data_IF_087301238970
#
_entry.id   IF_087301238970
#
_cell.length_a   1.000
_cell.length_b   1.000
_cell.length_c   1.000
_cell.angle_alpha   90.00
_cell.angle_beta   90.00
_cell.angle_gamma   90.00
#
_symmetry.space_group_name_H-M   'P 1'
#
loop_
_entity.id
_entity.type
_entity.pdbx_description
1 polymer ?
#
# COMPACT_ATOMS: atom_id res chain seq x y z
N UNK A 1 -72.69 19.83 7.12
CA UNK A 1 -71.84 20.18 7.18
C UNK A 1 -70.77 18.80 7.02
N UNK A 2 -69.57 19.39 6.21
CA UNK A 2 -68.46 18.86 5.95
C UNK A 2 -67.61 18.80 7.07
N UNK A 3 -67.07 17.86 6.79
CA UNK A 3 -65.72 17.32 8.15
C UNK A 3 -64.64 17.67 7.52
N UNK A 4 -63.59 18.59 8.11
CA UNK A 4 -62.40 18.60 7.67
C UNK A 4 -61.56 17.69 7.54
N UNK A 5 -60.98 17.63 6.23
CA UNK A 5 -59.98 16.83 5.89
C UNK A 5 -58.51 16.29 6.99
N UNK A 6 -57.72 15.67 7.37
CA UNK A 6 -56.71 15.96 8.36
C UNK A 6 -55.43 16.30 7.43
N UNK A 7 -54.35 16.65 7.59
CA UNK A 7 -53.40 17.22 6.89
C UNK A 7 -52.50 15.57 6.88
N UNK A 8 -51.82 15.85 5.36
CA UNK A 8 -51.32 14.77 5.08
C UNK A 8 -49.64 14.81 5.56
N UNK A 9 -49.53 14.47 6.52
CA UNK A 9 -48.42 14.50 6.90
C UNK A 9 -47.18 13.13 6.73
N UNK A 10 -47.31 13.29 5.17
CA UNK A 10 -46.25 11.91 4.47
C UNK A 10 -44.59 12.48 5.15
N UNK A 11 -44.48 12.47 6.24
CA UNK A 11 -42.36 12.99 6.31
C UNK A 11 -42.00 11.69 6.37
N UNK A 12 -41.16 11.87 4.89
CA UNK A 12 -40.43 11.19 4.35
C UNK A 12 -39.04 10.93 5.44
N UNK A 13 -39.28 10.04 5.98
CA UNK A 13 -37.95 9.46 6.90
C UNK A 13 -36.76 8.87 6.69
N UNK A 14 -36.46 10.17 6.06
CA UNK A 14 -34.39 9.90 5.46
C UNK A 14 -33.95 9.16 6.30
N UNK A 15 -33.49 7.38 6.23
CA UNK A 15 -32.81 6.68 6.87
C UNK A 15 -31.59 7.18 6.71
N UNK A 16 -30.29 7.65 7.88
CA UNK A 16 -29.36 8.16 7.88
C UNK A 16 -28.85 6.69 7.48
N UNK A 17 -28.23 6.38 6.34
CA UNK A 17 -27.42 4.91 6.67
C UNK A 17 -26.01 5.34 7.23
N UNK A 18 -26.08 5.43 8.35
CA UNK A 18 -24.43 5.06 9.03
C UNK A 18 -23.66 3.99 8.45
N UNK A 19 -22.76 4.43 7.64
CA UNK A 19 -21.87 2.88 7.21
C UNK A 19 -21.01 2.92 8.66
N UNK A 20 -20.94 1.50 9.08
CA UNK A 20 -20.19 1.02 9.99
C UNK A 20 -18.62 1.56 9.62
N UNK A 21 -18.57 2.41 10.82
CA UNK A 21 -17.11 3.15 11.22
C UNK A 21 -16.12 1.36 11.26
N UNK A 22 -15.18 0.84 10.36
CA UNK A 22 -14.60 -0.04 10.88
C UNK A 22 -13.18 -0.11 11.76
N UNK A 23 -13.33 -1.04 13.13
CA UNK A 23 -11.78 -0.82 13.45
C UNK A 23 -10.56 -0.38 12.42
N UNK A 24 -9.25 0.42 13.04
CA UNK A 24 -8.39 0.64 12.34
C UNK A 24 -7.54 -0.55 12.46
N UNK A 25 -7.14 -1.29 11.63
CA UNK A 25 -6.04 -2.23 11.29
C UNK A 25 -5.19 -2.03 11.05
N UNK A 26 -3.54 -2.39 11.32
CA UNK A 26 -2.34 -2.25 10.49
C UNK A 26 -2.31 -2.93 9.75
N UNK A 27 -1.95 -2.53 8.39
CA UNK A 27 -1.63 -3.04 7.18
C UNK A 27 0.01 -3.09 7.04
N UNK A 28 0.87 -3.66 5.82
CA UNK A 28 2.43 -3.16 5.52
C UNK A 28 1.97 -3.10 4.02
N UNK A 29 2.98 -2.17 2.96
CA UNK A 29 2.54 -2.01 1.91
C UNK A 29 4.31 -1.89 1.24
N UNK A 30 4.83 -2.68 0.62
CA UNK A 30 5.97 -2.59 -0.49
C UNK A 30 5.64 -2.03 -1.37
N UNK A 31 6.37 -0.77 -1.01
CA UNK A 31 6.58 0.74 -2.47
C UNK A 31 7.63 -0.15 -3.60
N UNK A 32 7.95 0.01 -4.95
CA UNK A 32 8.76 0.14 -5.68
C UNK A 32 8.68 1.06 -6.87
N UNK A 33 10.04 1.48 -7.45
CA UNK A 33 10.03 2.22 -8.78
C UNK A 33 11.40 2.13 -9.65
N UNK A 34 11.28 2.24 -11.09
CA UNK A 34 12.30 2.31 -11.49
C UNK A 34 12.60 2.80 -13.13
N UNK A 35 11.90 3.24 -13.08
CA UNK A 35 11.53 4.28 -14.21
C UNK A 35 10.93 6.04 -13.84
N UNK A 36 11.94 6.46 -14.59
CA UNK A 36 11.91 7.80 -14.21
C UNK A 36 12.90 8.37 -12.97
N UNK A 37 11.76 9.60 -12.30
CA UNK A 37 12.40 10.15 -11.15
C UNK A 37 11.68 9.05 -9.80
N UNK A 38 12.17 7.88 -9.74
CA UNK A 38 11.87 7.02 -8.91
C UNK A 38 11.82 7.56 -7.11
N UNK A 39 12.15 8.44 -6.91
CA UNK A 39 12.02 8.75 -5.76
C UNK A 39 10.82 9.78 -5.81
N UNK A 40 10.98 10.66 -6.43
CA UNK A 40 9.55 11.65 -6.65
C UNK A 40 8.11 10.42 -6.41
N UNK A 41 8.42 9.04 -7.64
CA UNK A 41 7.21 8.20 -7.43
C UNK A 41 6.83 7.65 -5.85
N UNK A 42 7.92 7.41 -5.37
CA UNK A 42 7.95 6.41 -3.72
C UNK A 42 7.12 7.73 -3.12
N UNK A 43 7.98 8.86 -3.29
CA UNK A 43 7.45 9.74 -2.06
C UNK A 43 5.73 10.31 -2.44
N UNK A 44 5.42 10.94 -3.47
CA UNK A 44 4.38 10.72 -3.74
C UNK A 44 3.39 9.73 -3.32
N UNK A 45 3.51 8.84 -3.37
CA UNK A 45 3.03 7.77 -3.05
C UNK A 45 2.59 7.22 -1.56
N UNK A 46 3.64 7.51 -0.68
CA UNK A 46 3.45 7.82 0.73
C UNK A 46 3.18 8.94 0.84
N UNK A 47 2.82 10.37 0.17
CA UNK A 47 2.00 11.39 0.89
C UNK A 47 0.85 11.35 0.55
N UNK A 48 0.32 10.37 -0.82
CA UNK A 48 -0.76 10.01 -1.21
C UNK A 48 -1.99 9.19 -0.25
N UNK A 49 -1.21 8.27 0.10
CA UNK A 49 -1.68 7.36 1.46
C UNK A 49 -1.82 8.11 2.33
N UNK A 50 -0.79 9.26 3.45
CA UNK A 50 -1.09 9.97 4.66
C UNK A 50 -1.95 10.90 4.44
N UNK A 51 -2.33 11.73 2.93
CA UNK A 51 -3.22 12.52 3.04
C UNK A 51 -4.74 11.70 2.89
N UNK A 52 -5.18 10.35 2.75
CA UNK A 52 -6.31 9.55 2.48
C UNK A 52 -6.79 9.79 4.09
N UNK A 53 -8.05 10.03 4.20
CA UNK A 53 -8.90 9.92 5.52
C UNK A 53 -9.54 8.99 6.19
N UNK A 54 -9.07 7.84 5.30
CA UNK A 54 -8.90 6.57 6.31
C UNK A 54 -7.46 6.00 6.85
N UNK A 55 -6.75 6.24 5.81
CA UNK A 55 -5.01 5.86 6.12
C UNK A 55 -4.42 6.74 7.25
N UNK A 56 -3.14 6.07 7.65
CA UNK A 56 -2.36 7.19 8.58
C UNK A 56 -1.16 6.00 8.37
N UNK A 57 -0.25 7.02 7.68
CA UNK A 57 1.30 6.50 7.70
C UNK A 57 2.22 6.54 9.00
N UNK A 58 2.24 5.07 9.30
CA UNK A 58 2.98 5.00 11.12
C UNK A 58 4.17 4.89 10.98
N UNK A 59 4.65 4.44 9.54
CA UNK A 59 6.50 4.42 9.99
C UNK A 59 6.87 4.01 8.65
N UNK A 60 7.75 4.61 8.38
CA UNK A 60 8.35 4.37 6.85
C UNK A 60 9.68 3.92 6.60
N UNK A 61 10.21 2.81 5.93
CA UNK A 61 11.36 2.19 6.34
C UNK A 61 12.76 3.05 5.10
N UNK A 62 14.10 2.60 5.93
CA UNK A 62 14.49 3.14 4.78
C UNK A 62 14.63 3.11 3.71
N UNK A 63 15.14 3.57 2.39
CA UNK A 63 15.16 3.36 0.40
C UNK A 63 16.46 2.29 0.66
N UNK A 64 16.09 1.17 -0.80
CA UNK A 64 16.89 0.20 -0.75
C UNK A 64 16.45 0.12 -2.32
N UNK A 65 18.21 0.10 -2.62
CA UNK A 65 18.22 0.36 -4.46
C UNK A 65 18.49 -1.21 -4.40
N UNK A 66 18.03 -2.02 -5.44
CA UNK A 66 17.92 -3.27 -6.19
C UNK A 66 17.82 -3.40 -7.43
N UNK A 67 18.51 -4.70 -7.89
CA UNK A 67 18.28 -5.59 -9.13
C UNK A 67 17.16 -5.72 -9.14
N UNK A 68 16.57 -5.90 -10.55
CA UNK A 68 14.79 -6.25 -11.19
C UNK A 68 14.98 -7.97 -10.81
N UNK A 69 13.80 -7.90 -10.36
CA UNK A 69 13.95 -9.59 -10.37
C UNK A 69 12.69 -10.76 -11.52
N UNK A 70 13.49 -10.64 -12.49
CA UNK A 70 13.05 -11.18 -13.64
C UNK A 70 13.00 -9.84 -14.41
N UNK A 71 12.05 -10.59 -15.55
CA UNK A 71 11.45 -9.64 -16.72
C UNK A 71 12.43 -9.28 -17.45
N UNK A 72 12.42 -8.04 -18.77
CA UNK A 72 13.51 -7.78 -19.38
C UNK A 72 14.63 -6.83 -18.46
N UNK A 73 15.77 -6.79 -19.42
CA UNK A 73 16.90 -6.13 -18.83
C UNK A 73 16.04 -4.44 -18.89
N UNK A 74 16.53 -4.04 -17.09
CA UNK A 74 15.59 -2.52 -17.27
C UNK A 74 16.88 -2.10 -15.88
N UNK A 75 16.81 -1.33 -15.72
CA UNK A 75 16.80 -0.27 -14.47
C UNK A 75 16.80 -0.74 -12.94
N UNK A 76 17.62 -0.59 -11.90
CA UNK A 76 17.46 -0.47 -10.47
C UNK A 76 16.28 0.17 -9.94
N UNK A 77 15.66 -0.99 -9.37
CA UNK A 77 14.15 -0.69 -8.06
C UNK A 77 15.20 0.52 -7.51
N UNK A 78 14.25 1.48 -6.78
CA UNK A 78 14.00 1.98 -5.46
C UNK A 78 13.23 0.86 -4.70
N UNK A 79 13.48 0.74 -3.58
CA UNK A 79 12.41 0.10 -2.48
C UNK A 79 12.06 0.33 -1.36
N UNK A 80 10.77 0.77 -0.89
CA UNK A 80 10.82 1.01 0.86
C UNK A 80 9.46 -0.06 1.28
N UNK A 81 9.59 0.06 2.41
CA UNK A 81 8.19 -0.49 3.17
C UNK A 81 7.45 0.44 4.17
N UNK A 82 6.25 0.48 4.12
CA UNK A 82 5.70 1.20 4.93
C UNK A 82 4.54 0.33 5.88
N UNK A 83 4.30 1.01 7.17
CA UNK A 83 3.05 0.49 8.09
C UNK A 83 1.82 1.49 8.07
N UNK A 84 1.13 1.37 7.84
CA UNK A 84 0.09 2.18 7.95
C UNK A 84 -1.24 1.62 8.83
N UNK A 85 -1.99 2.59 9.65
CA UNK A 85 -3.21 1.90 10.44
C UNK A 85 -4.59 2.26 9.35
N UNK A 86 -5.15 1.74 9.00
CA UNK A 86 -6.56 1.95 7.80
C UNK A 86 -7.67 1.26 8.25
N UNK A 87 -8.43 1.99 7.90
CA UNK A 87 -10.30 2.04 8.17
C UNK A 87 -10.93 1.10 6.76
N UNK A 88 -10.08 1.13 5.82
CA UNK A 88 -10.45 0.65 4.76
C UNK A 88 -10.27 -1.01 5.00
N UNK A 89 -11.45 -1.45 3.59
CA UNK A 89 -11.58 -2.85 3.75
C UNK A 89 -10.00 -3.29 3.13
N UNK A 90 -9.67 -4.43 2.91
CA UNK A 90 -8.56 -5.07 2.17
C UNK A 90 -8.60 -4.91 0.84
N UNK A 91 -9.97 -4.93 -0.12
CA UNK A 91 -10.26 -4.40 -1.35
C UNK A 91 -10.16 -3.52 -1.68
N UNK A 92 -10.74 -2.51 -0.71
CA UNK A 92 -10.73 -1.06 -0.89
C UNK A 92 -9.26 -0.64 -0.83
N UNK A 93 -8.62 -1.00 0.33
CA UNK A 93 -6.85 -0.45 0.56
C UNK A 93 -6.29 -0.76 -0.92
N UNK A 94 -6.69 -2.01 -1.21
CA UNK A 94 -6.08 -2.55 -2.89
C UNK A 94 -6.55 -1.67 -4.13
N UNK A 95 -7.87 -0.72 -4.07
CA UNK A 95 -7.97 -0.35 -4.99
C UNK A 95 -7.28 1.24 -4.92
N UNK A 96 -7.35 2.11 -3.28
CA UNK A 96 -6.51 3.08 -3.02
C UNK A 96 -5.23 3.01 -4.00
N UNK A 97 -4.79 1.87 -3.54
CA UNK A 97 -3.52 1.37 -4.12
C UNK A 97 -2.85 1.60 -5.73
N UNK A 98 -3.91 0.95 -5.82
CA UNK A 98 -3.97 0.83 -7.45
C UNK A 98 -4.50 2.44 -8.42
N UNK A 99 -5.14 3.09 -7.73
CA UNK A 99 -5.54 4.24 -7.91
C UNK A 99 -4.29 5.09 -7.87
N UNK A 100 -3.00 5.26 -6.70
CA UNK A 100 -2.04 5.86 -6.72
C UNK A 100 -1.18 5.49 -7.96
N UNK A 101 -1.27 4.15 -8.31
CA UNK A 101 -0.39 3.85 -9.18
C UNK A 101 -0.76 4.34 -10.43
N UNK A 102 -2.16 4.55 -10.60
CA UNK A 102 -2.33 4.68 -12.50
C UNK A 102 -2.23 6.29 -12.11
N UNK A 103 -1.89 7.08 -11.06
CA UNK A 103 -1.79 7.98 -10.81
C UNK A 103 -0.41 8.58 -11.01
N UNK A 104 0.59 7.65 -10.60
CA UNK A 104 2.19 8.08 -11.18
C UNK A 104 1.97 7.22 -12.54
N UNK A 105 0.92 7.04 -13.72
CA UNK A 105 1.23 6.32 -14.55
C UNK A 105 1.76 5.19 -15.18
N UNK A 106 1.39 4.18 -14.27
CA UNK A 106 1.40 3.15 -14.07
C UNK A 106 1.48 2.58 -15.32
N UNK A 107 1.97 2.04 -16.45
CA UNK A 107 1.68 0.85 -18.01
C UNK A 107 1.68 -0.08 -17.73
N UNK A 108 0.96 -1.46 -18.06
CA UNK A 108 1.33 -2.58 -17.53
C UNK A 108 1.55 -3.34 -19.17
N UNK A 109 2.68 -3.13 -20.38
CA UNK A 109 2.70 -3.77 -21.51
C UNK A 109 3.17 -4.99 -21.13
N UNK A 110 4.63 -5.05 -20.57
CA UNK A 110 5.18 -6.18 -20.35
C UNK A 110 5.04 -6.73 -19.08
N UNK A 111 5.15 -8.06 -19.23
CA UNK A 111 5.24 -8.88 -17.66
C UNK A 111 6.62 -8.53 -16.96
N UNK A 112 6.39 -8.22 -15.78
CA UNK A 112 7.04 -7.71 -14.82
C UNK A 112 8.60 -6.91 -15.71
N UNK A 113 8.02 -5.95 -16.38
CA UNK A 113 8.30 -4.44 -16.89
C UNK A 113 8.70 -3.70 -16.06
N UNK A 114 9.65 -2.42 -16.38
CA UNK A 114 9.78 -1.29 -15.70
C UNK A 114 8.40 -0.72 -15.46
N UNK A 115 8.49 0.09 -14.16
CA UNK A 115 6.91 0.90 -13.83
C UNK A 115 7.75 1.93 -12.79
N UNK A 116 6.80 2.66 -13.23
CA UNK A 116 6.74 4.27 -12.80
C UNK A 116 6.58 4.19 -10.80
N UNK A 117 5.80 3.24 -10.53
CA UNK A 117 5.29 3.00 -9.30
C UNK A 117 4.66 1.37 -8.83
N UNK A 118 4.76 0.67 -8.28
CA UNK A 118 4.48 -0.33 -7.83
C UNK A 118 4.03 -0.14 -6.22
N UNK A 119 2.76 -0.73 -5.79
CA UNK A 119 2.19 -0.50 -4.41
C UNK A 119 1.39 -2.27 -3.75
N UNK A 120 2.87 -2.93 -3.47
CA UNK A 120 2.28 -4.47 -3.27
C UNK A 120 1.52 -4.40 -2.00
N UNK A 121 0.18 -4.91 -1.65
CA UNK A 121 -0.03 -5.31 -0.08
C UNK A 121 0.50 -6.23 0.64
N UNK A 122 1.33 -6.33 1.41
CA UNK A 122 2.31 -7.62 1.95
C UNK A 122 1.43 -8.46 3.41
N UNK A 123 0.23 -7.46 3.89
CA UNK A 123 0.18 -8.02 5.36
C UNK A 123 -1.23 -7.35 5.77
N UNK A 124 -1.93 -7.87 6.13
CA UNK A 124 -3.23 -6.69 6.37
C UNK A 124 -3.58 -7.49 7.87
N UNK A 125 -3.83 -6.71 9.13
CA UNK A 125 -3.79 -7.24 10.50
C UNK A 125 -3.06 -8.90 10.48
N UNK A 126 -3.84 -9.82 10.92
CA UNK A 126 -4.67 -11.10 10.40
C UNK A 126 -4.80 -11.94 9.87
N UNK A 127 -5.32 -11.01 8.56
CA UNK A 127 -6.12 -11.66 7.76
C UNK A 127 -5.48 -12.64 6.62
N UNK A 128 -5.92 -14.00 6.37
CA UNK A 128 -5.68 -14.49 5.41
C UNK A 128 -6.18 -14.67 4.45
N UNK A 129 -6.42 -14.21 3.19
CA UNK A 129 -7.09 -14.52 2.18
C UNK A 129 -6.94 -14.81 0.39
N UNK A 130 -7.48 -15.50 0.03
CA UNK A 130 -6.96 -16.02 -0.97
C UNK A 130 -8.17 -15.76 -2.31
N UNK A 131 -8.21 -14.44 -2.83
CA UNK A 131 -9.13 -14.04 -4.01
C UNK A 131 -8.53 -14.12 -4.79
N UNK A 132 -9.46 -13.46 -6.12
CA UNK A 132 -8.92 -13.46 -7.33
C UNK A 132 -7.96 -12.69 -7.82
N UNK A 133 -8.17 -10.86 -7.29
CA UNK A 133 -7.88 -10.23 -7.25
C UNK A 133 -6.59 -9.89 -5.72
N UNK A 134 -6.68 -10.23 -4.61
CA UNK A 134 -5.72 -10.34 -3.45
C UNK A 134 -5.50 -11.32 -2.83
N UNK A 135 -4.36 -11.95 -2.45
CA UNK A 135 -3.72 -12.56 -1.81
C UNK A 135 -3.18 -12.25 -0.40
N UNK A 136 -3.31 -12.52 0.38
CA UNK A 136 -2.69 -11.68 1.75
C UNK A 136 -2.66 -13.20 2.76
N UNK A 137 -1.27 -13.09 3.46
CA UNK A 137 0.24 -12.29 3.24
C UNK A 137 0.60 -12.84 1.89
N UNK A 138 1.21 -11.58 1.21
CA UNK A 138 1.91 -11.73 -0.21
C UNK A 138 2.36 -12.67 -0.44
N UNK A 139 2.11 -13.27 -1.29
CA UNK A 139 2.70 -15.08 -1.67
C UNK A 139 4.25 -15.28 -1.83
N UNK A 140 4.75 -14.35 -2.35
CA UNK A 140 5.71 -14.14 -2.28
C UNK A 140 6.79 -13.30 -2.10
N UNK A 141 6.06 -12.65 -0.57
CA UNK A 141 6.85 -11.63 0.34
C UNK A 141 8.09 -12.65 1.05
N UNK A 142 7.74 -13.69 1.12
CA UNK A 142 9.12 -14.52 2.12
C UNK A 142 9.95 -14.98 1.74
N UNK A 143 10.20 -14.52 -0.05
CA UNK A 143 11.29 -15.80 -0.74
C UNK A 143 12.24 -14.18 -1.39
N UNK A 144 11.83 -12.66 -1.24
CA UNK A 144 12.02 -11.68 -1.49
C UNK A 144 12.83 -10.70 -0.83
N UNK A 145 13.92 -10.75 -0.88
CA UNK A 145 14.87 -9.58 0.12
C UNK A 145 14.53 -7.80 0.44
N UNK A 146 14.15 -7.74 -1.04
CA UNK A 146 13.84 -5.96 -1.79
C UNK A 146 12.31 -5.90 -1.00
N UNK A 147 11.70 -6.88 0.12
CA UNK A 147 10.57 -6.83 0.23
C UNK A 147 11.15 -7.07 2.05
N UNK A 148 11.38 -8.08 2.67
CA UNK A 148 12.03 -8.72 3.96
C UNK A 148 12.84 -7.31 4.57
N UNK A 149 13.83 -6.77 3.72
CA UNK A 149 14.80 -6.23 4.57
C UNK A 149 13.97 -4.70 4.87
N UNK A 150 13.53 -3.94 4.05
CA UNK A 150 12.48 -2.90 4.24
C UNK A 150 12.09 -3.32 5.43
N UNK A 151 10.54 -4.26 5.02
CA UNK A 151 9.29 -4.46 6.28
C UNK A 151 10.56 -4.84 7.70
N UNK A 152 11.80 -5.23 7.99
CA UNK A 152 12.38 -5.34 8.71
C UNK A 152 12.75 -4.39 9.55
N UNK A 153 12.57 -2.96 8.99
CA UNK A 153 12.54 -1.66 9.86
C UNK A 153 11.37 -1.35 10.47
N UNK A 154 10.45 -1.70 9.29
CA UNK A 154 9.03 -1.18 10.31
C UNK A 154 8.34 -2.15 11.13
N UNK A 155 8.53 -2.85 10.80
CA UNK A 155 7.91 -4.63 11.58
C UNK A 155 9.24 -6.24 11.54
N UNK A 156 10.08 -5.32 12.59
CA UNK A 156 11.47 -6.52 13.06
C UNK A 156 10.43 -7.59 13.53
N UNK A 157 8.96 -7.81 14.30
CA UNK A 157 8.80 -8.73 14.87
C UNK A 157 8.08 -9.56 14.14
N UNK A 158 7.92 -9.36 12.76
CA UNK A 158 6.65 -9.78 11.67
C UNK A 158 7.55 -11.00 10.78
N UNK A 159 9.40 -10.74 10.50
CA UNK A 159 10.27 -11.25 9.45
C UNK A 159 10.85 -12.35 10.08
N UNK A 160 11.00 -13.51 9.75
CA UNK A 160 11.62 -14.68 10.31
C UNK A 160 12.96 -14.33 10.68
N UNK A 161 13.76 -14.56 12.09
CA UNK A 161 14.69 -14.03 12.84
C UNK A 161 16.65 -14.44 12.07
N UNK A 162 16.51 -14.96 10.49
CA UNK A 162 17.23 -15.66 9.89
C UNK A 162 17.27 -15.63 8.50
N UNK A 163 16.03 -14.44 8.19
CA UNK A 163 15.83 -13.86 7.03
C UNK A 163 17.16 -13.63 5.77
N UNK A 164 17.78 -12.55 7.04
CA UNK A 164 18.91 -12.05 6.50
C UNK A 164 20.19 -12.99 5.64
N UNK A 165 20.49 -14.38 6.54
CA UNK A 165 21.02 -15.45 6.22
C UNK A 165 20.43 -16.34 5.07
N UNK A 166 19.33 -16.28 4.91
CA UNK A 166 18.30 -16.84 4.13
C UNK A 166 18.31 -16.20 2.23
N UNK A 167 18.54 -15.39 2.67
CA UNK A 167 18.45 -14.44 1.61
C UNK A 167 20.09 -13.51 0.70
N UNK A 168 21.24 -14.36 1.50
CA UNK A 168 22.62 -13.62 1.30
C UNK A 168 23.11 -13.30 0.07
N UNK A 169 22.19 -13.99 -0.86
CA UNK A 169 22.34 -14.22 -2.59
C UNK A 169 22.24 -12.68 -3.13
N UNK A 170 20.77 -12.84 -2.35
CA UNK A 170 19.90 -11.23 -3.14
C UNK A 170 20.86 -9.91 -2.48
N UNK A 171 21.04 -9.08 -3.78
CA UNK A 171 22.13 -8.35 -3.50
C UNK A 171 20.82 -6.96 -3.38
N UNK A 172 20.87 -6.26 -2.27
CA UNK A 172 20.19 -5.29 -1.56
C UNK A 172 21.34 -4.11 -1.01
N UNK A 173 20.98 -2.52 -1.32
CA UNK A 173 21.90 -1.82 -0.65
C UNK A 173 20.74 -0.32 -0.22
N UNK A 174 21.07 -0.23 1.36
CA UNK A 174 20.14 0.84 1.84
C UNK A 174 20.73 2.20 1.28
N UNK A 175 20.20 2.97 0.88
CA UNK A 175 20.63 4.08 0.26
C UNK A 175 19.99 5.45 1.19
N UNK A 176 19.64 5.30 2.14
CA UNK A 176 19.24 6.72 2.82
C UNK A 176 17.84 6.19 3.27
N UNK A 177 16.94 7.59 3.91
CA UNK A 177 15.74 7.63 4.31
C UNK A 177 15.31 8.32 3.08
N UNK A 178 13.84 7.98 3.06
CA UNK A 178 13.02 9.38 2.00
C UNK A 178 13.08 10.47 2.75
N UNK A 179 13.52 11.35 1.39
CA UNK A 179 13.44 12.95 2.53
C UNK A 179 12.72 13.34 2.93
N UNK A 180 12.16 14.02 4.26
CA UNK A 180 11.13 14.45 4.91
C UNK A 180 10.56 15.88 4.46
N UNK A 181 11.21 16.24 3.15
CA UNK A 181 10.50 17.54 2.42
C UNK A 181 8.89 17.64 1.83
N UNK A 182 8.88 16.08 1.65
CA UNK A 182 7.36 16.17 0.90
C UNK A 182 6.19 15.83 1.97
N UNK A 183 5.56 15.93 3.22
CA UNK A 183 4.65 16.18 3.77
C UNK A 183 3.81 17.54 4.35
N UNK A 184 4.61 18.30 3.55
CA UNK A 184 4.25 20.07 3.83
C UNK A 184 3.37 20.55 2.67
N UNK A 185 2.35 20.16 2.03
CA UNK A 185 1.28 21.25 2.20
C UNK A 185 -0.44 21.17 1.62
#
# INVERSE_FOLDING_TARGET
MLRPKPPNNSSLAVRLVVEPVLPSVRAYLALGSNLGDRHAHVSLAVASLDVHEQIEVVAVSDLYETDPVGGPEQELFLNLAIAIDTRLAPTALLEACQNIEAAAERERIVRWGPRTLDIDMLLYGSIVMNEPLLTLPHPRMWERRFVIEPLADVAPNLVPVDWSTRMADQQVRNVGRLPTETIAT
#
